data_IF_143878699281
#
_entry.id   IF_143878699281
#
_cell.length_a   1.000
_cell.length_b   1.000
_cell.length_c   1.000
_cell.angle_alpha   90.00
_cell.angle_beta   90.00
_cell.angle_gamma   90.00
#
_symmetry.space_group_name_H-M   'P 1'
#
loop_
_entity.id
_entity.type
_entity.pdbx_description
1 polymer ?
#
# COMPACT_ATOMS: atom_id res chain seq x y z
N UNK A 1 0.92 8.06 -19.16
CA UNK A 1 0.00 8.89 -19.46
C UNK A 1 -1.50 8.67 -18.76
N UNK A 2 -2.06 7.02 -19.39
CA UNK A 2 -2.82 6.51 -18.98
C UNK A 2 -3.85 6.76 -17.13
N UNK A 3 -2.49 6.68 -16.62
CA UNK A 3 -2.24 6.91 -14.91
C UNK A 3 -3.19 8.50 -14.47
N UNK A 4 -2.21 9.83 -14.96
CA UNK A 4 -2.87 10.79 -15.25
C UNK A 4 -4.02 11.16 -15.71
N UNK A 5 -4.58 11.03 -16.80
CA UNK A 5 -6.06 11.02 -16.94
C UNK A 5 -7.20 10.24 -16.03
N UNK A 6 -6.87 9.14 -15.26
CA UNK A 6 -8.06 8.59 -14.51
C UNK A 6 -8.30 8.94 -13.33
N UNK A 7 -6.69 9.58 -12.96
CA UNK A 7 -6.62 10.43 -11.53
C UNK A 7 -7.35 12.08 -11.40
N UNK A 8 -7.22 12.73 -13.01
CA UNK A 8 -7.88 14.03 -13.13
C UNK A 8 -9.19 13.80 -13.86
N UNK A 9 -10.16 12.74 -14.46
CA UNK A 9 -11.39 12.71 -14.41
C UNK A 9 -12.23 12.03 -12.85
N UNK A 10 -11.17 11.98 -12.36
CA UNK A 10 -11.62 11.10 -10.63
C UNK A 10 -11.82 12.38 -10.07
N UNK A 11 -10.85 13.13 -10.03
CA UNK A 11 -10.56 14.57 -9.39
C UNK A 11 -12.08 15.65 -9.18
N UNK A 12 -12.36 15.34 -10.89
CA UNK A 12 -13.75 16.48 -11.01
C UNK A 12 -14.98 15.65 -10.38
N UNK A 13 -14.85 14.26 -10.46
CA UNK A 13 -16.28 13.68 -9.80
C UNK A 13 -16.62 13.97 -8.21
N UNK A 14 -14.81 13.30 -7.15
CA UNK A 14 -14.94 14.26 -6.40
C UNK A 14 -15.17 15.66 -6.17
N UNK A 15 -14.71 16.66 -6.57
CA UNK A 15 -15.55 17.87 -6.78
C UNK A 15 -16.93 18.43 -6.98
N UNK A 16 -17.32 17.82 -8.01
CA UNK A 16 -18.88 17.61 -8.28
C UNK A 16 -19.76 16.84 -6.90
N UNK A 17 -18.98 16.09 -6.17
CA UNK A 17 -19.85 15.30 -5.38
C UNK A 17 -19.92 16.04 -3.87
N UNK A 18 -18.82 17.09 -3.79
CA UNK A 18 -18.41 17.94 -2.80
C UNK A 18 -17.67 17.10 -2.05
N UNK A 19 -16.61 16.18 -2.44
CA UNK A 19 -16.12 15.19 -1.69
C UNK A 19 -14.34 15.72 -1.27
N UNK A 20 -14.63 16.81 -0.29
CA UNK A 20 -13.27 17.97 -0.40
C UNK A 20 -12.26 17.29 0.21
N UNK A 21 -13.01 16.20 1.64
CA UNK A 21 -11.46 15.29 1.54
C UNK A 21 -11.05 14.45 1.22
N UNK A 22 -11.83 13.73 0.54
CA UNK A 22 -11.16 12.70 -0.25
C UNK A 22 -10.45 13.36 -1.60
N UNK A 23 -11.46 14.72 -2.33
CA UNK A 23 -10.46 15.07 -3.40
C UNK A 23 -8.85 15.51 -2.77
N UNK A 24 -8.64 15.88 -1.36
CA UNK A 24 -7.60 16.10 -1.23
C UNK A 24 -6.37 15.13 -0.93
N UNK A 25 -6.71 13.94 -0.26
CA UNK A 25 -6.19 12.84 0.22
C UNK A 25 -6.05 12.37 -1.54
N UNK A 26 -6.66 11.83 -2.50
CA UNK A 26 -6.29 11.77 -3.81
C UNK A 26 -5.20 12.51 -4.53
N UNK A 27 -5.53 13.96 -3.93
CA UNK A 27 -4.05 14.86 -4.55
C UNK A 27 -2.66 14.34 -4.05
N UNK A 28 -2.56 14.37 -2.88
CA UNK A 28 -1.39 13.57 -1.94
C UNK A 28 -1.16 12.33 -2.79
N UNK A 29 -1.76 11.34 -2.46
CA UNK A 29 -1.40 10.16 -3.20
C UNK A 29 -1.03 10.27 -4.76
N UNK A 30 -1.52 10.95 -4.91
CA UNK A 30 -1.05 11.12 -6.31
C UNK A 30 0.49 12.07 -6.60
N UNK A 31 0.76 12.88 -5.88
CA UNK A 31 2.21 13.79 -5.81
C UNK A 31 3.09 12.31 -5.13
N UNK A 32 2.15 11.99 -4.17
CA UNK A 32 3.24 10.97 -3.59
C UNK A 32 3.85 9.51 -4.72
N UNK A 33 3.07 9.30 -5.46
CA UNK A 33 3.40 8.20 -6.15
C UNK A 33 4.42 8.81 -7.42
N UNK A 34 3.90 10.35 -7.80
CA UNK A 34 4.40 10.94 -9.19
C UNK A 34 6.36 10.84 -8.58
N UNK A 35 6.44 11.53 -7.46
CA UNK A 35 7.81 11.83 -6.82
C UNK A 35 8.40 10.31 -6.42
N UNK A 36 7.72 9.76 -6.12
CA UNK A 36 8.07 8.40 -5.93
C UNK A 36 8.94 7.82 -7.69
N UNK A 37 8.17 8.02 -8.69
CA UNK A 37 8.08 7.40 -9.68
C UNK A 37 9.97 8.55 -10.22
N UNK A 38 9.43 9.76 -9.98
CA UNK A 38 11.05 10.75 -10.27
C UNK A 38 12.04 10.28 -9.48
N UNK A 39 12.29 9.63 -8.50
CA UNK A 39 13.07 9.15 -7.58
C UNK A 39 13.77 7.96 -8.21
N UNK A 40 12.83 7.23 -8.91
CA UNK A 40 13.10 5.38 -9.18
C UNK A 40 13.42 5.93 -10.64
N UNK A 41 13.33 6.71 -11.90
CA UNK A 41 14.12 7.24 -12.95
C UNK A 41 15.32 7.82 -12.73
N UNK A 42 15.45 8.67 -11.46
CA UNK A 42 16.79 8.72 -11.49
C UNK A 42 17.83 8.53 -10.55
N UNK A 43 17.37 7.57 -10.09
CA UNK A 43 18.61 6.25 -9.53
C UNK A 43 18.51 5.33 -10.79
N UNK A 44 19.68 5.80 -11.31
CA UNK A 44 20.15 4.13 -12.50
C UNK A 44 20.80 3.02 -11.87
N UNK A 45 19.43 2.55 -11.79
CA UNK A 45 19.22 1.08 -10.91
C UNK A 45 19.67 0.51 -11.13
N UNK A 46 20.89 0.00 -11.43
CA UNK A 46 22.17 -1.05 -12.51
C UNK A 46 21.95 -2.23 -12.27
N UNK A 47 20.81 -3.17 -12.78
CA UNK A 47 20.03 -4.12 -12.30
C UNK A 47 21.34 -5.58 -12.64
N UNK A 48 22.15 -5.26 -13.21
CA UNK A 48 23.18 -6.34 -13.25
C UNK A 48 23.93 -5.90 -12.32
N UNK A 49 23.81 -5.39 -11.43
CA UNK A 49 25.32 -5.39 -10.39
C UNK A 49 24.25 -5.36 -9.15
N UNK A 50 23.03 -5.99 -9.15
CA UNK A 50 22.65 -6.09 -7.62
C UNK A 50 22.97 -7.67 -7.39
N UNK A 51 23.87 -7.60 -6.02
CA UNK A 51 24.21 -8.89 -5.56
C UNK A 51 23.15 -9.49 -5.10
N UNK A 52 21.90 -9.20 -4.75
CA UNK A 52 20.72 -9.59 -4.09
C UNK A 52 19.66 -10.94 -5.21
N UNK A 53 19.68 -10.39 -6.00
CA UNK A 53 19.02 -11.49 -7.33
C UNK A 53 19.57 -13.25 -6.96
N UNK A 54 20.70 -13.58 -6.44
CA UNK A 54 20.84 -14.56 -6.32
C UNK A 54 20.93 -15.55 -4.89
N UNK A 55 20.27 -14.52 -3.65
CA UNK A 55 20.29 -14.82 -1.93
C UNK A 55 19.66 -15.63 -1.79
N UNK A 56 19.29 -17.03 -1.65
CA UNK A 56 18.34 -17.78 -1.45
C UNK A 56 17.13 -17.78 -0.55
N UNK A 57 16.03 -18.49 -0.92
CA UNK A 57 15.40 -18.22 -0.34
C UNK A 57 15.26 -18.73 1.16
N UNK A 58 14.70 -17.71 1.93
CA UNK A 58 14.56 -18.05 3.64
C UNK A 58 13.58 -17.68 3.81
N UNK A 59 12.37 -17.18 3.01
CA UNK A 59 10.98 -17.60 3.88
C UNK A 59 10.26 -18.09 2.86
N UNK A 60 8.66 -18.64 3.24
CA UNK A 60 7.26 -19.23 2.75
C UNK A 60 6.67 -17.76 2.87
N UNK A 61 5.77 -17.68 2.10
CA UNK A 61 4.29 -16.87 2.07
C UNK A 61 3.00 -17.24 1.11
N UNK A 62 1.99 -16.77 1.78
CA UNK A 62 0.60 -17.38 1.02
C UNK A 62 0.38 -16.08 0.08
N UNK A 63 0.17 -16.59 -1.22
CA UNK A 63 -0.39 -16.00 -2.19
C UNK A 63 -1.36 -16.19 -3.02
N UNK A 64 -2.38 -15.42 -3.18
CA UNK A 64 -3.56 -16.36 -4.12
C UNK A 64 -3.72 -17.89 -3.91
N UNK A 65 -3.77 -18.12 -2.39
CA UNK A 65 -3.96 -19.44 -1.95
C UNK A 65 -3.13 -20.54 -2.22
N UNK A 66 -1.91 -20.08 -2.89
CA UNK A 66 -0.54 -21.15 -2.95
C UNK A 66 0.72 -20.36 -2.13
N UNK A 67 1.81 -21.41 -2.06
CA UNK A 67 2.85 -21.03 -1.34
C UNK A 67 3.69 -20.41 -2.52
N UNK A 68 4.38 -19.77 -2.14
CA UNK A 68 5.33 -19.15 -2.58
C UNK A 68 6.74 -18.46 -2.08
N UNK A 69 7.84 -18.06 -2.67
CA UNK A 69 8.88 -18.39 -1.45
C UNK A 69 9.65 -16.99 -2.08
N UNK A 70 10.54 -16.29 -1.28
CA UNK A 70 11.12 -15.20 -1.37
C UNK A 70 12.70 -15.19 -0.32
N UNK A 71 13.54 -14.54 -0.61
CA UNK A 71 14.60 -14.00 -0.08
C UNK A 71 13.79 -12.87 1.40
N UNK A 72 14.79 -12.65 2.19
CA UNK A 72 14.71 -11.36 3.42
C UNK A 72 14.06 -10.27 2.83
N UNK A 73 14.82 -9.88 1.60
CA UNK A 73 14.23 -8.94 0.90
C UNK A 73 12.86 -8.20 0.27
N UNK A 74 12.28 -9.35 -0.12
CA UNK A 74 10.84 -9.74 -1.06
C UNK A 74 10.01 -9.87 0.44
N UNK A 75 10.39 -10.42 1.55
CA UNK A 75 9.93 -10.58 3.04
C UNK A 75 9.60 -9.16 3.23
N UNK A 76 10.69 -8.43 3.69
CA UNK A 76 11.03 -7.19 4.07
C UNK A 76 9.51 -6.24 2.95
N UNK A 77 9.75 -6.16 1.62
CA UNK A 77 9.13 -5.65 1.04
C UNK A 77 7.61 -5.82 1.25
N UNK A 78 6.97 -6.87 1.15
CA UNK A 78 6.01 -7.69 1.71
C UNK A 78 5.42 -6.64 3.20
N UNK A 79 5.88 -7.12 3.88
CA UNK A 79 6.26 -6.13 5.37
C UNK A 79 5.38 -5.17 5.16
N UNK A 80 6.62 -4.07 3.83
CA UNK A 80 6.27 -2.47 3.78
C UNK A 80 4.79 -2.34 2.97
N UNK A 81 4.42 -3.30 1.85
CA UNK A 81 3.17 -3.04 1.38
C UNK A 81 2.16 -2.97 2.13
N UNK A 82 2.65 -3.87 3.57
CA UNK A 82 1.20 -3.81 4.13
C UNK A 82 1.04 -2.57 4.90
N UNK A 83 2.26 -2.28 5.40
CA UNK A 83 2.78 -1.04 5.78
C UNK A 83 1.88 0.38 5.53
N UNK A 84 2.45 -0.16 4.46
CA UNK A 84 1.81 1.79 3.25
C UNK A 84 0.36 1.22 3.29
N UNK A 85 0.13 0.32 2.93
CA UNK A 85 -1.43 0.02 2.58
C UNK A 85 -1.95 0.64 3.40
N UNK A 86 -2.11 0.19 5.07
CA UNK A 86 -2.52 0.53 5.90
C UNK A 86 -2.43 1.84 6.42
N UNK A 87 -1.43 2.92 5.61
CA UNK A 87 -1.33 3.84 6.26
C UNK A 87 -2.08 4.58 4.97
N UNK A 88 -2.05 4.40 3.91
CA UNK A 88 -2.64 4.99 2.81
C UNK A 88 -4.42 4.41 2.80
N UNK A 89 -4.80 3.42 3.43
CA UNK A 89 -6.07 3.24 4.25
C UNK A 89 -6.53 3.68 4.85
N UNK A 90 -6.19 4.46 5.99
CA UNK A 90 -6.07 5.28 6.98
C UNK A 90 -6.37 6.29 6.48
N UNK A 91 -5.81 7.30 5.88
CA UNK A 91 -6.18 8.69 5.32
C UNK A 91 -7.36 8.88 4.86
N UNK A 92 -7.28 7.58 3.76
CA UNK A 92 -8.62 7.29 2.58
C UNK A 92 -9.93 7.43 3.48
N UNK A 93 -9.98 6.32 5.06
CA UNK A 93 -11.12 6.22 5.73
C UNK A 93 -11.25 7.56 6.74
N UNK A 94 -10.07 8.29 6.89
CA UNK A 94 -10.76 9.40 7.46
C UNK A 94 -11.11 10.77 6.69
N UNK A 95 -10.61 10.55 5.88
CA UNK A 95 -11.29 11.63 4.49
C UNK A 95 -12.73 11.58 3.99
N UNK A 96 -13.12 9.83 3.90
CA UNK A 96 -14.39 9.49 3.64
C UNK A 96 -15.38 9.80 4.87
N UNK A 97 -15.05 9.75 6.29
CA UNK A 97 -15.52 9.65 7.24
C UNK A 97 -15.83 11.62 7.11
N UNK A 98 -14.86 12.30 7.25
CA UNK A 98 -14.25 13.91 7.22
C UNK A 98 -16.11 14.27 5.90
N UNK A 99 -15.87 13.58 5.02
CA UNK A 99 -16.90 14.03 3.97
C UNK A 99 -18.44 13.56 4.22
N UNK A 100 -17.88 12.77 5.23
CA UNK A 100 -19.65 12.10 5.89
C UNK A 100 -20.28 10.81 4.80
N UNK A 101 -19.29 10.12 4.02
CA UNK A 101 -19.57 9.29 2.76
C UNK A 101 -19.46 8.08 3.49
N UNK A 102 -20.04 7.33 2.44
CA UNK A 102 -20.54 5.83 3.11
C UNK A 102 -18.95 5.23 3.14
N UNK A 103 -19.43 3.91 3.93
CA UNK A 103 -17.80 3.26 4.02
C UNK A 103 -17.84 2.21 2.92
N UNK A 104 -16.69 2.60 1.89
CA UNK A 104 -16.64 2.02 0.50
C UNK A 104 -15.00 2.03 0.40
N UNK A 105 -14.23 1.43 0.96
CA UNK A 105 -12.67 1.73 0.58
C UNK A 105 -12.90 0.91 -1.25
N UNK A 106 -13.03 -0.18 -1.38
CA UNK A 106 -13.03 -0.44 -2.98
C UNK A 106 -12.81 0.76 -4.06
N UNK A 107 -14.22 1.63 -3.45
CA UNK A 107 -13.84 2.70 -4.23
C UNK A 107 -12.92 4.12 -4.11
N UNK A 108 -11.65 3.79 -3.07
CA UNK A 108 -10.76 4.60 -3.00
C UNK A 108 -9.50 4.37 -4.24
N UNK A 109 -9.00 5.51 -4.63
CA UNK A 109 -8.01 5.59 -6.00
C UNK A 109 -6.23 4.51 -5.16
N UNK A 110 -6.04 4.88 -4.62
CA UNK A 110 -5.25 4.19 -4.03
C UNK A 110 -5.57 2.76 -3.42
N UNK A 111 -6.58 1.91 -3.41
CA UNK A 111 -6.72 1.41 -3.34
C UNK A 111 -7.07 -0.12 -4.83
N UNK A 112 -7.35 0.58 -5.76
CA UNK A 112 -7.64 0.51 -7.32
C UNK A 112 -6.13 0.53 -7.50
N UNK A 113 -5.51 1.71 -7.79
CA UNK A 113 -3.66 1.39 -8.22
C UNK A 113 -2.93 0.79 -7.09
N UNK A 114 -3.01 0.44 -5.83
CA UNK A 114 -1.99 -0.12 -5.10
C UNK A 114 -0.73 -0.63 -5.27
N UNK A 115 -0.04 0.55 -6.06
CA UNK A 115 1.09 0.59 -6.35
C UNK A 115 2.20 1.20 -5.56
N UNK A 116 1.81 2.49 -4.60
CA UNK A 116 2.65 3.44 -3.73
C UNK A 116 3.73 1.87 -3.05
N UNK A 117 4.75 2.61 -3.23
CA UNK A 117 5.91 1.90 -2.71
C UNK A 117 6.32 0.91 -3.70
N UNK A 118 6.02 0.36 -4.16
CA UNK A 118 6.48 -1.03 -5.22
C UNK A 118 7.81 -0.31 -6.39
N UNK A 119 8.69 -0.94 -5.88
CA UNK A 119 9.98 -1.04 -6.80
C UNK A 119 10.34 -1.75 -8.11
N UNK A 120 9.66 -2.64 -8.04
CA UNK A 120 9.86 -3.72 -9.51
C UNK A 120 10.35 -5.01 -9.11
N UNK A 121 10.96 -5.19 -7.81
CA UNK A 121 11.39 -6.45 -7.28
C UNK A 121 11.36 -6.97 -6.41
N UNK A 122 11.82 -8.28 -6.51
CA UNK A 122 11.97 -9.59 -5.15
C UNK A 122 10.58 -10.09 -5.65
N UNK A 123 9.57 -9.74 -5.84
CA UNK A 123 7.51 -9.92 -5.38
C UNK A 123 7.19 -9.38 -6.94
N UNK A 124 6.30 -10.42 -7.49
CA UNK A 124 5.31 -9.63 -8.73
C UNK A 124 4.46 -8.26 -8.15
N UNK A 125 4.58 -7.85 -9.16
CA UNK A 125 3.34 -6.42 -8.75
C UNK A 125 2.30 -6.82 -8.34
N UNK A 126 1.42 -8.04 -8.46
CA UNK A 126 0.70 -8.81 -8.12
C UNK A 126 0.12 -8.98 -6.40
N UNK A 127 1.49 -9.71 -6.22
CA UNK A 127 2.17 -10.00 -4.45
C UNK A 127 1.88 -8.83 -3.66
N UNK A 128 2.52 -7.50 -4.29
CA UNK A 128 2.46 -5.97 -3.70
C UNK A 128 1.54 -5.90 -3.70
N UNK A 129 0.53 -5.77 -4.67
CA UNK A 129 -0.80 -4.84 -4.46
C UNK A 129 -1.91 -5.90 -3.91
N UNK A 130 -1.32 -7.01 -3.66
CA UNK A 130 -2.38 -7.87 -2.81
C UNK A 130 -2.21 -7.53 -1.37
N UNK A 131 -1.02 -7.50 -0.88
CA UNK A 131 -0.58 -7.09 0.34
C UNK A 131 -0.74 -5.67 0.81
N UNK A 132 -0.45 -5.14 -0.46
CA UNK A 132 -0.53 -3.56 0.03
C UNK A 132 -2.65 -3.43 0.26
N UNK A 133 -3.25 -3.83 -0.31
CA UNK A 133 -4.89 -3.99 -0.67
C UNK A 133 -5.04 -4.37 1.02
N UNK A 134 -4.72 -5.77 1.52
CA UNK A 134 -4.82 -6.35 2.64
C UNK A 134 -4.91 -5.15 3.80
N UNK A 135 -3.53 -4.22 3.30
CA UNK A 135 -2.85 -3.58 5.03
C UNK A 135 -4.16 -1.98 4.35
N UNK A 136 -4.39 -1.51 3.67
CA UNK A 136 -5.15 -0.83 3.17
C UNK A 136 -6.71 -0.97 3.46
N UNK A 137 -7.37 -2.30 3.41
CA UNK A 137 -8.79 -2.02 3.65
C UNK A 137 -8.55 -2.21 5.39
N UNK A 138 -7.59 -2.73 6.33
CA UNK A 138 -7.50 -2.44 7.93
C UNK A 138 -7.19 -0.82 8.19
N UNK A 139 -6.74 -0.71 7.26
CA UNK A 139 -6.25 0.98 7.55
C UNK A 139 -7.79 1.85 7.13
N UNK A 140 -8.18 1.77 6.68
CA UNK A 140 -9.73 2.20 6.39
C UNK A 140 -10.59 1.86 7.16
N UNK A 141 -11.02 0.77 7.61
CA UNK A 141 -11.31 0.38 8.75
C UNK A 141 -11.06 1.31 9.84
N UNK A 142 -9.87 1.28 10.58
CA UNK A 142 -9.48 1.83 11.67
C UNK A 142 -10.03 3.75 11.15
N UNK A 143 -9.80 4.28 10.10
CA UNK A 143 -9.89 5.82 10.07
C UNK A 143 -11.17 6.16 9.61
N UNK A 144 -12.02 5.53 9.11
CA UNK A 144 -13.57 5.43 8.92
C UNK A 144 -13.98 5.40 10.57
N UNK A 145 -13.70 4.49 11.39
CA UNK A 145 -14.33 4.80 12.75
C UNK A 145 -14.08 5.09 13.43
N UNK A 146 -12.58 5.77 13.41
CA UNK A 146 -11.75 6.39 14.25
C UNK A 146 -11.21 5.06 15.17
N UNK A 147 -11.48 4.33 15.28
CA UNK A 147 -11.23 3.33 16.34
C UNK A 147 -9.95 2.25 16.00
N UNK A 148 -8.72 2.67 16.65
CA UNK A 148 -7.31 1.85 16.35
C UNK A 148 -7.17 0.33 16.75
N UNK A 149 -8.02 -0.78 15.48
CA UNK A 149 -8.37 -2.46 16.19
C UNK A 149 -7.04 -3.01 15.33
N UNK A 150 -6.63 -1.99 14.04
CA UNK A 150 -5.61 -2.67 12.70
C UNK A 150 -4.24 -2.74 13.39
N UNK A 151 -4.33 -0.88 13.52
CA UNK A 151 -2.76 -0.56 13.90
C UNK A 151 -2.47 -0.08 15.41
N UNK A 152 -1.42 0.87 15.33
CA UNK A 152 -1.36 1.49 16.15
C UNK A 152 -0.66 3.15 15.75
N UNK A 153 -0.30 4.01 16.20
CA UNK A 153 -0.02 5.33 16.22
C UNK A 153 1.62 5.18 17.01
N UNK A 154 2.65 4.65 16.19
CA UNK A 154 4.00 4.73 16.75
C UNK A 154 4.59 6.05 17.75
N UNK A 155 5.86 5.50 18.40
CA UNK A 155 6.32 7.17 19.21
C UNK A 155 6.63 7.93 18.31
N UNK A 156 7.08 7.39 17.02
CA UNK A 156 7.69 8.68 15.63
C UNK A 156 5.98 9.64 14.92
N UNK A 157 5.26 8.91 15.57
CA UNK A 157 3.97 9.66 14.99
C UNK A 157 3.25 9.23 13.95
N UNK A 158 3.79 8.48 13.61
CA UNK A 158 3.31 7.38 12.42
C UNK A 158 2.40 6.09 12.73
N UNK A 159 1.82 6.32 12.06
CA UNK A 159 0.51 4.44 11.85
C UNK A 159 1.21 3.67 11.06
N UNK A 160 1.22 2.45 12.05
CA UNK A 160 1.84 1.01 11.74
C UNK A 160 0.58 0.23 11.86
N UNK A 161 0.60 -1.23 11.11
CA UNK A 161 -0.18 -2.48 11.39
C UNK A 161 0.37 -2.93 12.55
N UNK A 162 -0.51 -3.86 13.49
CA UNK A 162 -0.12 -4.61 14.66
C UNK A 162 0.86 -5.48 14.06
N UNK A 163 1.83 -6.07 14.59
CA UNK A 163 3.02 -7.02 14.45
C UNK A 163 1.91 -8.29 14.51
N UNK A 164 1.31 -8.49 15.22
CA UNK A 164 0.41 -9.57 15.36
C UNK A 164 -0.39 -9.66 13.88
N UNK A 165 -1.19 -9.07 13.69
CA UNK A 165 -2.07 -8.70 12.56
C UNK A 165 -1.34 -8.63 11.05
N UNK A 166 0.19 -8.04 10.81
CA UNK A 166 0.84 -8.56 10.23
C UNK A 166 1.29 -9.88 9.78
N UNK A 167 1.81 -10.79 10.73
CA UNK A 167 2.16 -11.98 10.75
C UNK A 167 0.87 -12.11 10.27
N UNK A 168 -0.38 -12.55 11.06
CA UNK A 168 -1.61 -13.12 10.40
C UNK A 168 -2.22 -12.91 8.47
N UNK A 169 -1.78 -11.67 8.17
CA UNK A 169 -1.93 -11.07 6.77
C UNK A 169 -0.83 -12.32 5.89
N UNK A 170 0.54 -11.84 6.51
CA UNK A 170 1.12 -12.44 5.36
C UNK A 170 1.69 -14.08 5.93
N UNK A 171 1.60 -14.41 6.80
CA UNK A 171 1.82 -15.96 6.74
C UNK A 171 3.33 -16.23 6.84
N UNK A 172 4.26 -15.94 7.40
CA UNK A 172 5.40 -16.51 6.81
C UNK A 172 5.97 -17.13 7.74
N UNK A 173 6.67 -18.12 6.94
CA UNK A 173 7.36 -19.75 7.80
C UNK A 173 9.00 -19.20 7.07
N UNK A 174 9.92 -19.48 8.23
CA UNK A 174 11.24 -19.84 7.89
C UNK A 174 11.44 -20.84 6.91
N UNK A 175 12.36 -20.70 5.73
CA UNK A 175 12.79 -22.14 5.13
C UNK A 175 14.14 -22.56 6.26
N UNK A 176 14.26 -23.83 6.10
CA UNK A 176 15.21 -24.19 7.80
C UNK A 176 16.05 -25.09 6.55
#
# INVERSE_FOLDING_TARGET
MQQRHAADQRARILQQQRRIHQYRYQQEYYDRLRRQQASWNVRNYDYYNDPYYYTPASYRYRYAGRWHETNRYGADLIRQAVNRGYQEGLYAGRADREDRWRNDYRNAYAYQDANYGYNGYYISQGEYNYYFRQGFQRGYEDGYSDHYRYGRRNDDGNYAILAAVLAAVVGFQLLN
#
